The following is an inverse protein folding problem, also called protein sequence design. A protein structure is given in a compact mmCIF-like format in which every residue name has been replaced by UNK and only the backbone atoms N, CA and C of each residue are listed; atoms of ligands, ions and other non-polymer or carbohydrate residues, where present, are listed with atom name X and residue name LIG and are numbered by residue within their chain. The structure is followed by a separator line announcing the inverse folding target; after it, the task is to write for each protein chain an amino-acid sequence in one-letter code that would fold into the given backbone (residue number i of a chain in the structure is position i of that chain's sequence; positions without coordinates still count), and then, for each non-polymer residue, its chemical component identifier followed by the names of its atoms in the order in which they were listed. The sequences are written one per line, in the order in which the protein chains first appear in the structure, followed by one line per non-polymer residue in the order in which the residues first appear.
data_IF_252135294540
#
_entry.id   IF_252135294540
#
_cell.length_a   1.000
_cell.length_b   1.000
_cell.length_c   1.000
_cell.angle_alpha   90.00
_cell.angle_beta   90.00
_cell.angle_gamma   90.00
#
_symmetry.space_group_name_H-M   'P 1'
#
loop_
_entity.id
_entity.type
_entity.pdbx_description
1 polymer ?
#
# COMPACT_ATOMS: atom_id res chain seq x y z
N UNK A 1 17.95 5.79 -3.52
CA UNK A 1 17.42 5.37 -2.99
C UNK A 1 16.23 4.26 -4.50
N UNK A 2 16.68 3.45 -4.95
CA UNK A 2 16.39 3.16 -5.69
C UNK A 2 15.30 2.18 -6.03
N UNK A 3 15.42 0.82 -4.85
CA UNK A 3 14.24 -0.04 -4.78
C UNK A 3 12.93 0.46 -5.30
N UNK A 4 12.64 1.78 -4.99
CA UNK A 4 11.19 2.01 -5.73
C UNK A 4 10.83 1.79 -7.31
N UNK A 5 12.18 1.82 -8.02
CA UNK A 5 11.97 1.71 -9.34
C UNK A 5 12.03 0.48 -9.51
N UNK A 6 11.85 -0.32 -8.53
CA UNK A 6 11.80 -2.45 -8.80
C UNK A 6 10.35 -2.62 -7.91
N UNK A 7 9.82 -1.34 -8.27
CA UNK A 7 8.05 -1.88 -7.10
C UNK A 7 7.53 -2.10 -8.46
N UNK A 8 6.93 -3.46 -8.19
CA UNK A 8 5.92 -3.88 -9.27
C UNK A 8 4.45 -3.13 -9.33
N UNK A 9 4.43 -2.24 -8.00
CA UNK A 9 3.28 -1.29 -8.27
C UNK A 9 3.37 -0.04 -9.22
N UNK A 10 4.81 0.36 -9.14
CA UNK A 10 5.00 1.18 -10.41
C UNK A 10 4.82 1.18 -12.11
N UNK A 11 4.53 -0.45 -11.67
CA UNK A 11 4.09 -0.79 -13.38
C UNK A 11 2.64 -1.19 -13.66
N UNK A 12 1.65 -0.81 -12.29
CA UNK A 12 0.50 -1.39 -12.39
C UNK A 12 0.02 -0.44 -13.08
N UNK A 13 -1.27 -0.82 -13.68
CA UNK A 13 -1.83 0.10 -14.95
C UNK A 13 -2.36 1.11 -14.02
N UNK A 14 -3.37 1.02 -13.18
CA UNK A 14 -3.54 2.30 -11.70
C UNK A 14 -3.38 2.63 -10.57
N UNK A 15 -2.39 2.98 -10.71
CA UNK A 15 -1.98 3.94 -9.48
C UNK A 15 -3.06 4.04 -8.37
N UNK A 16 -3.89 4.52 -8.30
CA UNK A 16 -4.78 4.99 -7.57
C UNK A 16 -5.21 3.39 -6.83
N UNK A 17 -5.25 1.83 -7.64
CA UNK A 17 -5.47 1.05 -7.13
C UNK A 17 -4.76 0.91 -5.45
N UNK A 18 -3.75 1.72 -5.48
CA UNK A 18 -3.16 1.72 -3.87
C UNK A 18 -3.83 2.89 -2.96
N UNK A 19 -4.04 3.62 -3.18
CA UNK A 19 -5.23 4.47 -2.47
C UNK A 19 -6.91 4.39 -2.16
N UNK A 20 -6.97 3.58 -1.83
CA UNK A 20 -8.56 3.11 -1.57
C UNK A 20 -9.14 3.64 -0.86
N UNK A 21 -10.53 4.46 -1.13
CA UNK A 21 -11.23 5.12 -0.58
C UNK A 21 -11.64 5.02 1.56
N UNK A 22 -11.72 3.38 1.26
CA UNK A 22 -12.13 2.79 2.73
C UNK A 22 -10.90 1.68 2.74
N UNK A 23 -10.85 1.46 3.73
CA UNK A 23 -10.03 0.30 3.96
C UNK A 23 -11.42 -1.21 4.18
N UNK A 24 -12.41 -0.72 4.42
CA UNK A 24 -13.78 -1.55 4.89
C UNK A 24 -14.64 -1.42 3.84
N UNK A 25 -15.29 -2.46 3.46
CA UNK A 25 -16.42 -2.33 2.87
C UNK A 25 -16.32 -1.85 1.47
N UNK A 26 -16.69 -0.51 0.31
CA UNK A 26 -16.70 -1.09 -0.83
C UNK A 26 -15.32 -0.59 -1.43
N UNK A 27 -14.02 -0.46 -0.47
CA UNK A 27 -12.91 -0.26 -0.48
C UNK A 27 -12.07 -1.91 -0.17
N UNK A 28 -12.73 -2.84 0.62
CA UNK A 28 -11.82 -3.73 0.67
C UNK A 28 -11.41 -4.76 -0.47
N UNK A 29 -12.44 -4.38 -1.71
CA UNK A 29 -11.58 -5.17 -2.86
C UNK A 29 -10.70 -4.14 -3.42
N UNK A 30 -10.57 -3.16 -3.57
CA UNK A 30 -9.47 -2.39 -3.80
C UNK A 30 -8.01 -2.99 -2.83
N UNK A 31 -8.47 -2.93 -1.69
CA UNK A 31 -7.72 -3.36 -0.81
C UNK A 31 -6.72 -4.39 -0.76
N UNK A 32 -7.57 -5.49 -1.41
CA UNK A 32 -7.38 -6.87 -1.30
C UNK A 32 -6.19 -6.92 -2.81
N UNK A 33 -7.05 -6.21 -3.80
CA UNK A 33 -6.31 -5.97 -5.28
C UNK A 33 -4.83 -5.08 -5.17
N UNK A 34 -4.43 -4.55 -4.42
CA UNK A 34 -3.40 -4.18 -4.12
C UNK A 34 -3.14 -4.79 -3.09
N UNK A 35 -2.92 -5.38 -1.86
CA UNK A 35 -2.35 -6.73 -2.03
C UNK A 35 -1.42 -7.80 -2.51
N UNK A 36 -2.67 -8.23 -3.99
CA UNK A 36 -2.39 -9.07 -4.62
C UNK A 36 -1.06 -8.94 -5.51
N UNK A 37 -1.14 -7.84 -5.65
CA UNK A 37 0.29 -6.37 -6.66
C UNK A 37 1.64 -7.09 -5.61
N UNK A 38 1.24 -6.19 -4.20
CA UNK A 38 2.01 -6.36 -3.34
C UNK A 38 2.96 -7.62 -3.38
N UNK A 39 2.25 -8.64 -2.72
CA UNK A 39 2.70 -10.52 -2.50
C UNK A 39 3.41 -10.64 -3.72
N UNK A 40 3.15 -10.07 -4.92
CA UNK A 40 4.43 -10.43 -5.88
C UNK A 40 5.58 -9.36 -6.11
N UNK A 41 5.83 -8.55 -5.23
CA UNK A 41 6.71 -6.97 -5.31
C UNK A 41 7.75 -7.79 -4.15
N UNK A 42 9.11 -7.22 -5.23
CA UNK A 42 10.30 -8.21 -5.00
C UNK A 42 11.02 -7.16 -3.57
N UNK A 43 10.55 -5.86 -3.65
CA UNK A 43 10.40 -4.62 -2.53
C UNK A 43 9.54 -4.64 -1.75
N UNK A 44 8.37 -5.40 -1.40
CA UNK A 44 7.37 -5.47 -0.03
C UNK A 44 7.93 -4.91 1.16
N UNK A 45 8.78 -6.12 1.33
CA UNK A 45 9.21 -5.80 2.82
C UNK A 45 10.25 -4.49 3.29
N UNK A 46 11.10 -4.00 2.03
CA UNK A 46 11.40 -2.80 2.04
C UNK A 46 10.52 -1.77 2.33
N UNK A 47 9.27 -1.81 1.08
CA UNK A 47 8.25 -0.94 1.24
C UNK A 47 7.89 -0.96 2.30
N UNK A 48 6.97 -1.61 2.62
CA UNK A 48 6.69 -1.91 4.05
C UNK A 48 7.49 -1.69 5.75
N UNK A 49 8.76 -1.20 5.34
CA UNK A 49 9.59 -0.56 6.75
C UNK A 49 9.76 1.02 6.37
N UNK A 50 10.07 1.31 4.95
CA UNK A 50 9.79 2.77 4.56
C UNK A 50 8.39 3.68 5.10
N UNK A 51 7.41 2.31 4.93
CA UNK A 51 6.48 3.34 4.87
C UNK A 51 5.84 3.38 6.64
N UNK A 52 6.69 2.50 7.37
CA UNK A 52 6.56 2.51 8.81
C UNK A 52 7.24 3.93 9.37
N UNK A 53 9.20 3.51 9.04
CA UNK A 53 9.68 5.17 9.90
C UNK A 53 8.99 6.49 9.20
N UNK A 54 8.31 6.22 8.00
CA UNK A 54 8.30 7.99 7.51
C UNK A 54 6.80 8.10 7.29
N UNK A 55 5.89 7.07 8.35
CA UNK A 55 4.67 7.45 9.08
C UNK A 55 3.42 8.02 8.17
N UNK A 56 3.40 6.77 6.70
CA UNK A 56 3.20 7.01 5.87
C UNK A 56 1.13 6.84 6.71
N UNK A 57 0.16 7.61 5.84
CA UNK A 57 -0.92 8.23 6.83
C UNK A 57 -2.01 7.61 5.88
N UNK A 58 -1.88 6.75 4.34
CA UNK A 58 -2.96 6.15 3.96
C UNK A 58 -2.43 5.20 2.78
N UNK A 59 -3.18 4.41 2.39
CA UNK A 59 -2.93 3.28 1.07
C UNK A 59 -2.15 2.17 1.61
N UNK A 60 -1.89 1.15 0.36
CA UNK A 60 -1.44 0.53 0.35
C UNK A 60 0.14 -0.11 0.63
N UNK A 61 1.24 -0.08 1.58
CA UNK A 61 2.17 0.03 1.54
C UNK A 61 2.98 -1.31 1.80
N UNK A 62 3.77 -2.16 0.78
CA UNK A 62 4.13 -3.75 0.77
C UNK A 62 3.47 -4.95 1.31
N UNK A 63 1.88 -4.62 1.12
CA UNK A 63 0.73 -5.70 1.51
C UNK A 63 -0.08 -5.08 2.48
N UNK A 64 0.40 -4.00 3.47
CA UNK A 64 0.00 -3.53 4.62
C UNK A 64 -0.94 -2.24 4.38
N UNK A 65 -2.41 -2.10 4.55
CA UNK A 65 -2.88 -1.45 4.51
C UNK A 65 -2.77 -0.14 5.35
N UNK A 66 -2.70 1.13 5.58
CA UNK A 66 -2.67 1.74 6.34
C UNK A 66 -3.63 2.98 5.99
N UNK A 67 -4.52 3.34 6.90
CA UNK A 67 -5.50 4.11 7.40
C UNK A 67 -4.65 5.65 8.21
N UNK A 68 -4.78 6.92 7.91
CA UNK A 68 -4.20 7.35 9.27
C UNK A 68 -5.43 7.06 10.54
N UNK A 69 -5.11 6.28 11.65
CA UNK A 69 -5.74 6.75 12.75
C UNK A 69 -6.08 8.06 12.66
N UNK A 70 -7.17 8.19 12.65
CA UNK A 70 -8.22 9.43 13.16
C UNK A 70 -8.16 8.76 14.90
N UNK A 71 -6.78 9.43 15.70
CA UNK A 71 -7.16 9.11 16.92
C UNK A 71 -8.50 9.32 17.75
N UNK A 72 -8.71 8.66 18.24
CA UNK A 72 -10.15 7.87 19.12
C UNK A 72 -10.32 7.07 19.39
N UNK A 73 -10.32 6.87 20.78
CA UNK A 73 -10.85 5.45 21.67
C UNK A 73 -10.01 5.71 22.69
#
# INVERSE_FOLDING_TARGET
MDWQRDAACADAADPDLFFPISLNGPGADQVEAARRVCRRCPVAARCAEWARETHQRAGVWGGVPVEAETAGG
#
